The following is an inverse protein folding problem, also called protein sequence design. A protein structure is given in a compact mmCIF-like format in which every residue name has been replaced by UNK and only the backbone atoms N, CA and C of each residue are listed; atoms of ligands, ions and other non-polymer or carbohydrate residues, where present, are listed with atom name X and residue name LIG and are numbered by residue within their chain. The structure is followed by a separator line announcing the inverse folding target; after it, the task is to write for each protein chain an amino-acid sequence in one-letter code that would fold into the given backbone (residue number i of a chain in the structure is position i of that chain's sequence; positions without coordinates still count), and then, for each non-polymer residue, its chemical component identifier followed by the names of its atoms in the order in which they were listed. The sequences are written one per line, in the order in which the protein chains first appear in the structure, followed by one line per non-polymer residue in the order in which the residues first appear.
data_IF_332041136923
#
_entry.id   IF_332041136923
#
_cell.length_a   1.000
_cell.length_b   1.000
_cell.length_c   1.000
_cell.angle_alpha   90.00
_cell.angle_beta   90.00
_cell.angle_gamma   90.00
#
_symmetry.space_group_name_H-M   'P 1'
#
loop_
_entity.id
_entity.type
_entity.pdbx_description
1 polymer ?
#
# COMPACT_ATOMS: atom_id res chain seq x y z
N UNK A 1 9.82 -26.74 -0.67
CA UNK A 1 9.17 -26.48 0.42
C UNK A 1 8.01 -26.23 0.15
N UNK A 2 6.91 -26.29 1.04
CA UNK A 2 5.27 -26.31 1.09
C UNK A 2 5.46 -25.13 2.29
N UNK A 3 5.02 -23.96 1.35
CA UNK A 3 4.27 -23.29 2.85
C UNK A 3 3.25 -23.86 3.82
N UNK A 4 3.78 -23.51 4.91
CA UNK A 4 2.98 -23.98 6.03
C UNK A 4 2.95 -23.42 7.00
N UNK A 5 1.94 -23.17 7.53
CA UNK A 5 1.23 -22.10 8.95
C UNK A 5 1.94 -22.65 10.04
N UNK A 6 2.40 -21.90 11.05
CA UNK A 6 2.24 -22.10 12.49
C UNK A 6 1.21 -22.31 13.09
N UNK A 7 0.58 -23.04 12.96
CA UNK A 7 -0.99 -23.18 13.92
C UNK A 7 -1.18 -22.74 14.94
N UNK A 8 -0.33 -23.25 15.79
CA UNK A 8 0.05 -23.35 17.15
C UNK A 8 -0.12 -21.32 17.87
N UNK A 9 1.42 -20.87 16.97
CA UNK A 9 1.36 -19.54 16.73
C UNK A 9 0.48 -18.48 16.66
N UNK A 10 -0.22 -19.23 15.50
CA UNK A 10 -1.51 -18.33 14.81
C UNK A 10 -2.36 -17.86 15.87
N UNK A 11 -3.18 -19.17 16.58
CA UNK A 11 -4.23 -19.66 17.07
C UNK A 11 -3.66 -18.38 18.34
N UNK A 12 -2.34 -18.39 19.34
CA UNK A 12 -1.66 -18.05 20.19
C UNK A 12 -2.19 -16.27 19.92
N UNK A 13 -1.76 -15.79 18.74
CA UNK A 13 -1.96 -14.25 18.26
C UNK A 13 -3.23 -14.07 17.90
N UNK A 14 -4.12 -14.87 17.68
CA UNK A 14 -5.29 -14.31 17.07
C UNK A 14 -6.50 -14.42 18.64
N UNK A 15 -6.30 -15.77 19.58
CA UNK A 15 -7.40 -15.54 20.21
C UNK A 15 -6.48 -15.42 21.93
N UNK A 16 -5.30 -15.18 21.81
CA UNK A 16 -4.97 -14.30 22.99
C UNK A 16 -4.18 -12.93 23.28
N UNK A 17 -4.08 -12.41 22.21
CA UNK A 17 -3.55 -11.53 21.83
C UNK A 17 -4.45 -10.09 21.04
N UNK A 18 -5.25 -11.01 20.47
CA UNK A 18 -6.49 -10.14 19.91
C UNK A 18 -6.16 -9.33 18.34
N UNK A 19 -4.80 -9.94 17.52
CA UNK A 19 -4.45 -9.41 16.35
C UNK A 19 -5.42 -9.40 15.45
N UNK A 20 -5.93 -8.58 15.03
CA UNK A 20 -6.97 -8.38 13.65
C UNK A 20 -6.64 -7.89 12.54
N UNK A 21 -5.08 -7.56 12.14
CA UNK A 21 -4.86 -7.18 11.11
C UNK A 21 -3.73 -8.08 10.95
N UNK A 22 -3.00 -8.54 9.58
CA UNK A 22 -2.21 -9.53 9.32
C UNK A 22 -1.71 -8.71 8.01
N UNK A 23 -0.17 -8.42 7.71
CA UNK A 23 0.80 -8.06 6.36
C UNK A 23 1.44 -8.50 6.06
N UNK A 24 1.57 -8.58 4.67
CA UNK A 24 2.99 -9.47 3.84
C UNK A 24 2.69 -10.66 3.69
N UNK A 25 3.85 -11.23 3.31
CA UNK A 25 4.21 -12.34 3.34
C UNK A 25 5.61 -13.00 4.23
N UNK A 26 5.85 -14.01 5.12
CA UNK A 26 7.00 -13.96 5.67
C UNK A 26 8.29 -14.48 4.91
N UNK A 27 8.30 -14.92 3.87
CA UNK A 27 9.96 -15.25 3.11
C UNK A 27 10.10 -15.52 1.40
N UNK A 28 8.74 -15.62 0.89
CA UNK A 28 8.41 -16.03 -0.48
C UNK A 28 7.20 -15.56 -0.60
N UNK A 29 7.13 -15.26 -2.08
CA UNK A 29 5.48 -15.07 -2.78
C UNK A 29 5.14 -16.22 -2.45
N UNK A 30 3.56 -16.40 -2.33
CA UNK A 30 2.91 -17.59 -2.52
C UNK A 30 2.15 -17.39 -3.92
N UNK A 31 1.93 -18.98 -4.59
CA UNK A 31 0.76 -19.07 -5.40
C UNK A 31 -0.84 -18.43 -5.10
N UNK A 32 -1.11 -18.23 -5.82
CA UNK A 32 -2.97 -18.13 -5.72
C UNK A 32 -3.88 -19.39 -5.03
N UNK A 33 -3.25 -20.16 -4.77
CA UNK A 33 -4.05 -21.48 -4.26
C UNK A 33 -3.25 -21.68 -2.92
N UNK A 34 -2.06 -21.09 -2.78
CA UNK A 34 -1.47 -21.56 -1.28
C UNK A 34 -2.20 -19.97 -0.68
N UNK A 35 -2.62 -18.65 -1.23
CA UNK A 35 -3.26 -17.71 -0.88
C UNK A 35 -4.65 -17.98 -0.18
N UNK A 36 -5.06 -18.97 -1.29
CA UNK A 36 -6.54 -19.18 -0.69
C UNK A 36 -6.52 -19.90 0.55
N UNK A 37 -5.38 -20.67 0.83
CA UNK A 37 -5.43 -21.53 2.15
C UNK A 37 -5.03 -20.31 3.13
N UNK A 38 -4.62 -19.90 2.94
CA UNK A 38 -3.45 -18.76 4.26
C UNK A 38 -4.60 -17.69 4.96
N UNK A 39 -5.46 -17.06 4.33
CA UNK A 39 -6.35 -16.39 4.31
C UNK A 39 -7.35 -16.74 4.97
N UNK A 40 -8.57 -17.44 4.69
CA UNK A 40 -9.40 -17.82 5.15
C UNK A 40 -9.16 -19.02 6.00
N UNK A 41 -7.81 -19.45 6.57
CA UNK A 41 -7.28 -20.06 7.79
C UNK A 41 -7.28 -19.22 8.76
N UNK A 42 -6.78 -18.23 8.33
CA UNK A 42 -6.91 -16.93 9.47
C UNK A 42 -8.43 -16.38 9.56
N UNK A 43 -9.34 -15.94 8.26
CA UNK A 43 -10.31 -15.33 8.63
C UNK A 43 -11.34 -16.50 9.09
N UNK A 44 -10.66 -17.87 9.68
CA UNK A 44 -11.81 -18.90 10.37
C UNK A 44 -11.45 -18.24 11.53
N UNK A 45 -10.22 -18.63 12.21
CA UNK A 45 -9.78 -18.24 13.63
C UNK A 45 -10.28 -16.57 14.21
N UNK A 46 -10.16 -15.97 13.22
CA UNK A 46 -10.78 -14.82 13.72
C UNK A 46 -12.12 -14.32 14.16
N UNK A 47 -13.20 -15.30 13.01
CA UNK A 47 -14.45 -15.32 13.53
C UNK A 47 -14.45 -16.29 14.62
N UNK A 48 -13.97 -17.31 14.97
CA UNK A 48 -14.00 -18.16 16.02
C UNK A 48 -13.88 -17.34 17.39
N UNK A 49 -12.94 -16.20 17.39
CA UNK A 49 -12.33 -15.52 18.70
C UNK A 49 -12.66 -14.11 18.75
N UNK A 50 -12.47 -13.70 17.88
CA UNK A 50 -12.85 -12.18 17.58
C UNK A 50 -14.04 -11.55 17.24
N UNK A 51 -15.07 -12.93 16.23
CA UNK A 51 -15.93 -12.68 15.68
C UNK A 51 -16.47 -11.56 15.02
N UNK A 52 -15.15 -10.40 14.19
CA UNK A 52 -14.96 -10.13 13.16
C UNK A 52 -13.77 -10.43 12.23
N UNK A 53 -13.93 -9.97 11.51
CA UNK A 53 -13.12 -10.64 9.82
C UNK A 53 -11.35 -10.03 10.31
N UNK A 54 -10.55 -10.24 10.23
CA UNK A 54 -8.80 -10.02 9.89
C UNK A 54 -8.54 -9.08 8.47
N UNK A 55 -8.28 -7.92 9.06
CA UNK A 55 -7.72 -7.49 7.70
C UNK A 55 -6.34 -7.55 7.07
N UNK A 56 -6.32 -8.27 5.92
CA UNK A 56 -4.62 -8.85 5.47
C UNK A 56 -4.96 -7.97 4.55
N UNK A 57 -3.51 -7.36 4.45
CA UNK A 57 -2.57 -6.71 3.44
C UNK A 57 -1.43 -7.05 2.53
N UNK A 58 -0.93 -6.70 1.67
CA UNK A 58 -0.19 -6.38 0.79
C UNK A 58 1.15 -5.28 0.29
N UNK A 59 1.76 -5.77 0.57
CA UNK A 59 2.69 -4.28 -0.48
C UNK A 59 2.99 -4.57 -1.50
N UNK A 60 2.51 -4.37 -2.54
CA UNK A 60 2.40 -4.58 -4.22
C UNK A 60 2.60 -3.64 -4.42
N UNK A 61 3.96 -2.69 -4.40
CA UNK A 61 4.31 -1.10 -5.17
C UNK A 61 4.26 -1.24 -6.95
N UNK A 62 4.36 -2.16 -7.26
CA UNK A 62 4.43 -1.90 -8.80
C UNK A 62 3.67 -3.59 -9.59
N UNK A 63 2.26 -3.70 -9.26
CA UNK A 63 1.98 -5.15 -9.48
C UNK A 63 1.86 -6.04 -8.51
N UNK A 64 1.16 -7.08 -8.54
CA UNK A 64 0.85 -8.34 -7.42
C UNK A 64 2.40 -9.25 -6.84
N UNK A 65 3.12 -8.20 -6.88
CA UNK A 65 4.90 -8.86 -6.43
C UNK A 65 4.75 -9.57 -5.15
N UNK A 66 3.58 -10.13 -4.53
CA UNK A 66 3.69 -11.07 -3.46
C UNK A 66 2.82 -12.68 -3.66
N UNK A 67 2.39 -12.44 -5.26
CA UNK A 67 1.48 -13.49 -6.00
C UNK A 67 2.21 -13.99 -6.81
N UNK A 68 2.42 -15.48 -6.46
CA UNK A 68 3.07 -16.30 -7.97
C UNK A 68 2.34 -16.25 -9.03
N UNK A 69 3.15 -15.59 -10.21
CA UNK A 69 2.13 -16.06 -11.43
C UNK A 69 1.93 -14.71 -11.57
N UNK A 70 1.29 -13.42 -10.77
CA UNK A 70 0.67 -12.28 -10.67
C UNK A 70 1.74 -11.56 -11.80
N UNK A 71 1.36 -10.60 -12.72
CA UNK A 71 1.61 -9.17 -13.14
C UNK A 71 2.93 -8.05 -12.21
N UNK A 72 3.78 -8.48 -13.06
CA UNK A 72 4.69 -7.41 -12.28
C UNK A 72 4.60 -6.31 -13.60
N UNK A 73 4.90 -4.60 -12.77
CA UNK A 73 4.75 -3.35 -13.83
C UNK A 73 6.11 -2.92 -13.70
N UNK A 74 6.57 -2.04 -14.10
CA UNK A 74 7.52 -1.41 -14.00
C UNK A 74 7.66 -0.31 -12.59
N UNK A 75 8.76 0.33 -12.18
CA UNK A 75 8.39 0.66 -10.82
C UNK A 75 7.70 1.87 -11.15
N UNK A 76 7.09 2.90 -9.51
CA UNK A 76 6.37 3.79 -10.03
C UNK A 76 6.98 4.88 -10.68
N UNK A 77 8.03 5.20 -10.35
CA UNK A 77 9.24 6.31 -11.11
C UNK A 77 9.27 6.38 -12.71
N UNK A 78 8.86 4.72 -13.16
CA UNK A 78 8.86 5.04 -14.61
C UNK A 78 7.61 5.12 -15.34
N UNK A 79 6.36 4.82 -14.31
CA UNK A 79 4.90 5.14 -14.68
C UNK A 79 5.10 6.54 -14.22
N UNK A 80 5.37 7.19 -13.72
CA UNK A 80 5.37 9.03 -13.18
C UNK A 80 6.20 9.52 -14.86
N UNK A 81 6.93 8.95 -14.95
CA UNK A 81 8.25 9.08 -15.95
C UNK A 81 7.05 9.66 -17.29
N UNK A 82 6.21 8.21 -17.79
CA UNK A 82 5.35 8.08 -18.84
C UNK A 82 4.35 9.10 -19.22
N UNK A 83 3.97 10.29 -17.67
CA UNK A 83 2.91 10.77 -17.97
C UNK A 83 1.62 10.87 -18.11
N UNK A 84 1.17 8.94 -18.18
CA UNK A 84 -0.02 8.65 -18.57
C UNK A 84 -0.69 7.97 -17.49
N UNK A 85 -1.75 8.92 -16.72
CA UNK A 85 -2.01 8.69 -15.90
C UNK A 85 -3.44 7.09 -15.95
N UNK A 86 -3.68 7.21 -17.30
CA UNK A 86 -4.55 5.60 -17.82
C UNK A 86 -3.84 4.26 -17.69
N UNK A 87 -2.56 4.40 -17.56
CA UNK A 87 -1.45 3.45 -17.23
C UNK A 87 -1.44 3.18 -16.00
N UNK A 88 -1.73 4.62 -15.14
CA UNK A 88 -1.53 4.24 -13.34
C UNK A 88 -2.90 3.53 -12.94
N UNK A 89 -4.12 3.79 -13.89
CA UNK A 89 -5.16 3.10 -13.52
C UNK A 89 -5.29 1.69 -13.79
N UNK A 90 -5.10 1.08 -14.80
CA UNK A 90 -4.87 -0.23 -15.88
C UNK A 90 -3.53 -1.05 -14.73
N UNK A 91 -2.77 -0.04 -14.41
CA UNK A 91 -2.08 -1.06 -13.43
C UNK A 91 -2.71 -1.84 -12.38
N UNK A 92 -3.37 -0.37 -11.46
CA UNK A 92 -3.90 -0.98 -10.15
C UNK A 92 -5.31 -1.62 -10.34
N UNK A 93 -6.24 -1.74 -11.76
CA UNK A 93 -7.18 -2.65 -11.88
C UNK A 93 -6.72 -4.30 -11.94
N UNK A 94 -5.35 -4.21 -13.14
CA UNK A 94 -4.79 -5.66 -12.79
C UNK A 94 -4.33 -5.91 -11.78
N UNK A 95 -3.62 -5.32 -11.16
CA UNK A 95 -2.99 -5.89 -9.51
C UNK A 95 -4.40 -5.99 -8.66
N UNK A 96 -5.59 -5.20 -8.48
CA UNK A 96 -6.25 -5.55 -7.59
C UNK A 96 -6.91 -6.50 -7.61
N UNK A 97 -7.25 -7.51 -9.01
CA UNK A 97 -7.68 -8.34 -9.53
C UNK A 97 -7.29 -9.65 -9.68
N UNK A 98 -5.63 -9.34 -9.39
CA UNK A 98 -4.91 -10.72 -8.89
C UNK A 98 -4.77 -10.44 -7.52
N UNK A 99 -4.82 -9.54 -6.27
CA UNK A 99 -4.70 -9.48 -5.42
C UNK A 99 -6.20 -10.24 -4.86
N UNK A 100 -7.25 -9.66 -5.42
CA UNK A 100 -8.74 -10.60 -4.75
C UNK A 100 -8.50 -12.40 -5.55
N UNK A 101 -8.14 -12.39 -6.60
CA UNK A 101 -7.91 -14.14 -6.45
C UNK A 101 -6.84 -14.36 -5.73
N UNK A 102 -6.24 -13.62 -4.80
CA UNK A 102 -5.26 -14.27 -3.81
C UNK A 102 -5.98 -14.00 -2.03
N UNK A 103 -7.45 -13.87 -2.31
CA UNK A 103 -8.26 -13.37 -0.85
C UNK A 103 -7.75 -12.43 -0.36
N UNK A 104 -6.92 -11.66 -1.14
CA UNK A 104 -6.27 -10.55 -0.40
C UNK A 104 -7.31 -9.15 -1.04
N UNK A 105 -7.77 -8.20 0.71
CA UNK A 105 -8.93 -7.39 0.63
C UNK A 105 -8.00 -6.03 0.26
N UNK A 106 -6.88 -6.12 0.66
CA UNK A 106 -6.08 -4.93 0.92
C UNK A 106 -4.31 -4.35 0.43
N UNK A 107 -4.40 -3.51 0.06
CA UNK A 107 -2.96 -2.47 -0.73
C UNK A 107 -2.34 -1.97 0.12
N UNK A 108 -1.16 -1.76 0.33
CA UNK A 108 -0.33 -0.57 0.55
C UNK A 108 0.16 0.06 -0.22
N UNK A 109 -0.67 0.77 -1.08
CA UNK A 109 -0.54 1.63 -2.17
C UNK A 109 -1.95 2.40 -2.48
N UNK A 110 -1.21 3.28 -2.92
CA UNK A 110 0.01 3.93 -3.59
C UNK A 110 0.82 4.19 -2.52
N UNK A 111 2.11 4.42 -3.26
CA UNK A 111 3.22 5.07 -2.66
C UNK A 111 3.50 6.68 -3.31
N UNK A 112 2.91 7.39 -2.26
CA UNK A 112 3.03 9.09 -3.11
C UNK A 112 3.36 10.08 -2.36
N UNK A 113 4.82 9.25 -1.62
CA UNK A 113 5.88 9.71 -1.09
C UNK A 113 6.75 10.77 -2.80
N UNK A 114 6.69 11.95 -2.20
CA UNK A 114 7.77 12.72 -3.34
C UNK A 114 8.95 12.43 -3.06
N UNK A 115 9.18 11.94 -4.36
CA UNK A 115 11.05 11.67 -4.54
C UNK A 115 12.13 12.68 -4.61
N UNK A 116 12.05 13.86 -3.69
CA UNK A 116 13.05 14.62 -4.46
C UNK A 116 14.39 14.53 -4.07
N UNK A 117 14.85 13.95 -3.28
CA UNK A 117 16.52 13.89 -2.78
C UNK A 117 16.59 12.43 -3.73
N UNK A 118 17.29 12.19 -4.21
CA UNK A 118 18.64 11.22 -5.14
C UNK A 118 18.73 10.42 -4.60
N UNK A 119 19.12 10.87 -2.88
CA UNK A 119 20.30 10.13 -2.16
C UNK A 119 18.85 8.78 -1.10
N UNK A 120 17.61 9.80 -1.63
CA UNK A 120 16.98 8.77 -0.33
C UNK A 120 16.39 7.65 -1.41
N UNK A 121 16.85 6.05 -0.50
CA UNK A 121 16.90 4.72 -1.24
C UNK A 121 15.43 4.46 -1.57
N UNK A 122 14.84 5.18 -1.46
CA UNK A 122 13.40 4.55 -1.67
C UNK A 122 12.66 5.56 -3.12
N UNK A 123 13.64 6.15 -3.11
CA UNK A 123 13.07 7.22 -4.62
C UNK A 123 12.26 6.19 -5.43
N UNK A 124 12.72 5.62 -6.21
CA UNK A 124 12.14 4.66 -7.15
C UNK A 124 10.50 4.30 -6.87
N UNK A 125 10.38 4.28 -5.53
CA UNK A 125 8.69 3.42 -4.85
C UNK A 125 7.63 4.75 -5.27
N UNK A 126 8.33 6.27 -5.81
CA UNK A 126 7.07 7.48 -6.22
C UNK A 126 7.69 7.67 -7.46
N UNK A 127 6.25 8.79 -8.01
CA UNK A 127 6.21 9.09 -8.93
C UNK A 127 7.20 9.95 -10.02
N UNK A 128 7.90 10.62 -9.05
CA UNK A 128 8.87 11.42 -8.89
C UNK A 128 8.83 12.77 -8.26
N UNK A 129 9.84 13.91 -8.60
CA UNK A 129 9.12 14.65 -7.46
C UNK A 129 8.07 16.12 -7.43
N UNK A 130 7.23 16.00 -8.41
CA UNK A 130 6.58 17.05 -8.96
C UNK A 130 5.54 16.47 -8.08
N UNK A 131 4.37 17.22 -7.42
CA UNK A 131 3.14 17.40 -6.72
C UNK A 131 2.01 16.97 -7.66
N UNK A 132 2.09 17.55 -8.61
CA UNK A 132 0.94 17.99 -9.48
C UNK A 132 1.20 16.07 -10.09
N UNK A 133 1.91 15.79 -10.68
CA UNK A 133 2.35 14.54 -11.45
C UNK A 133 1.56 12.96 -10.59
N UNK A 134 2.06 13.64 -8.88
CA UNK A 134 2.09 12.94 -8.26
C UNK A 134 0.19 12.50 -8.24
N UNK A 135 0.17 13.65 -7.26
CA UNK A 135 -1.82 13.84 -7.47
C UNK A 135 -2.76 13.46 -8.57
N UNK A 136 -1.91 13.74 -9.47
CA UNK A 136 -2.74 12.91 -10.93
C UNK A 136 -2.44 11.43 -10.77
N UNK A 137 -1.44 10.87 -10.67
CA UNK A 137 -1.06 9.61 -10.55
C UNK A 137 -1.80 9.01 -9.49
N UNK A 138 -2.21 9.12 -8.27
CA UNK A 138 -2.82 8.88 -7.00
C UNK A 138 -4.01 8.64 -7.54
N UNK A 139 -4.58 9.75 -7.92
CA UNK A 139 -5.59 9.76 -8.45
C UNK A 139 -6.51 8.36 -9.15
N UNK A 140 -5.69 8.42 -9.71
CA UNK A 140 -6.10 7.11 -11.16
C UNK A 140 -5.60 5.75 -10.05
N UNK A 141 -4.75 5.47 -9.73
CA UNK A 141 -4.83 4.45 -9.19
C UNK A 141 -5.36 3.99 -7.93
N UNK A 142 -6.05 4.82 -6.93
CA UNK A 142 -6.96 4.68 -5.88
C UNK A 142 -8.35 4.67 -6.82
N UNK A 143 -9.01 4.35 -7.55
CA UNK A 143 -9.86 4.37 -8.56
C UNK A 143 -9.69 3.62 -9.38
N UNK A 144 -8.55 2.75 -9.74
CA UNK A 144 -7.87 1.58 -10.36
C UNK A 144 -8.23 0.02 -9.03
N UNK A 145 -7.65 0.79 -8.44
CA UNK A 145 -7.71 -0.24 -7.19
C UNK A 145 -8.99 -0.34 -6.55
N UNK A 146 -9.98 0.69 -6.06
CA UNK A 146 -11.02 0.52 -5.56
C UNK A 146 -12.57 0.94 -6.23
N UNK A 147 -12.65 1.09 -7.59
CA UNK A 147 -13.19 1.45 -8.48
C UNK A 147 -13.70 2.28 -8.03
N UNK A 148 -14.93 3.52 -8.94
CA UNK A 148 -15.45 4.51 -8.90
C UNK A 148 -16.80 4.59 -7.63
N UNK A 149 -16.94 3.23 -7.27
CA UNK A 149 -18.16 3.38 -5.78
C UNK A 149 -17.12 3.52 -4.82
N UNK A 150 -16.74 4.79 -4.13
CA UNK A 150 -16.74 5.21 -2.91
C UNK A 150 -16.99 4.75 -1.93
N UNK A 151 -18.41 4.03 -1.76
CA UNK A 151 -19.29 3.18 -0.61
C UNK A 151 -18.65 1.75 -0.87
N UNK A 152 -18.93 1.58 -1.68
CA UNK A 152 -18.55 -0.38 -2.00
C UNK A 152 -17.65 -0.76 -2.77
N UNK A 153 -16.60 -1.56 -2.76
CA UNK A 153 -15.73 -2.22 -2.88
C UNK A 153 -16.19 -3.48 -3.49
N UNK A 154 -16.50 -3.65 -4.93
CA UNK A 154 -16.71 -4.51 -5.82
C UNK A 154 -16.08 -5.89 -5.56
N UNK A 155 -16.39 -6.51 -6.47
CA UNK A 155 -15.83 -7.74 -6.44
C UNK A 155 -14.52 -8.03 -6.94
N UNK A 156 -14.14 -7.20 -7.56
CA UNK A 156 -12.32 -7.54 -7.88
C UNK A 156 -11.34 -6.12 -7.47
N UNK A 157 -12.08 -5.41 -6.52
CA UNK A 157 -11.88 -4.53 -5.91
C UNK A 157 -10.79 -4.30 -4.48
N UNK A 158 -9.96 -3.51 -4.08
CA UNK A 158 -9.08 -3.71 -2.90
C UNK A 158 -8.95 -2.28 -2.46
N UNK A 159 -9.19 -2.44 -0.84
CA UNK A 159 -8.80 -1.13 -0.61
C UNK A 159 -7.86 -1.00 -0.38
N UNK A 160 -7.56 0.00 -0.84
CA UNK A 160 -5.78 1.24 -0.72
C UNK A 160 -5.34 1.63 0.79
N UNK A 161 -4.57 1.74 1.13
CA UNK A 161 -3.51 2.44 2.15
C UNK A 161 -2.06 2.92 1.44
N UNK A 162 -2.77 4.69 1.04
CA UNK A 162 -2.25 5.23 0.34
C UNK A 162 -0.61 5.73 1.81
N UNK A 163 0.46 6.17 1.27
CA UNK A 163 1.75 6.08 2.32
C UNK A 163 3.06 6.74 1.62
N UNK A 164 3.41 7.56 2.31
CA UNK A 164 3.54 7.67 3.70
C UNK A 164 3.31 8.91 4.48
N UNK A 165 2.16 9.10 4.76
CA UNK A 165 1.34 10.02 5.64
C UNK A 165 2.45 10.59 6.55
N UNK A 166 3.67 11.85 6.52
CA UNK A 166 3.48 12.71 5.52
C UNK A 166 5.33 13.18 5.03
N UNK A 167 5.68 13.71 4.07
CA UNK A 167 7.19 14.06 4.16
C UNK A 167 7.97 13.12 4.00
N UNK A 168 8.23 11.96 4.31
CA UNK A 168 8.53 10.76 4.32
C UNK A 168 9.63 10.69 2.79
N UNK A 169 9.32 11.18 1.70
CA UNK A 169 10.23 11.45 0.53
C UNK A 169 11.65 12.45 0.78
N UNK A 170 11.11 13.41 2.10
CA UNK A 170 12.18 14.29 2.15
C UNK A 170 13.14 14.32 3.47
N UNK A 171 13.87 13.36 3.65
CA UNK A 171 15.10 12.79 4.67
C UNK A 171 15.88 14.05 4.84
N UNK A 172 16.55 14.34 5.78
CA UNK A 172 17.33 15.74 5.70
C UNK A 172 18.83 15.20 5.71
N UNK A 173 19.15 13.79 6.06
CA UNK A 173 20.45 13.43 5.58
C UNK A 173 20.27 12.72 4.37
N UNK A 174 19.30 12.53 3.46
CA UNK A 174 19.10 11.40 2.16
C UNK A 174 18.85 10.12 2.52
N UNK A 175 19.02 9.64 4.18
CA UNK A 175 18.81 7.96 4.50
C UNK A 175 17.49 7.76 4.76
N UNK A 176 17.45 6.64 4.78
CA UNK A 176 16.00 6.29 4.83
C UNK A 176 15.66 6.03 6.63
N UNK A 177 14.18 6.47 6.63
CA UNK A 177 13.83 7.06 8.27
C UNK A 177 14.57 7.42 9.04
N UNK A 178 14.80 9.11 7.97
CA UNK A 178 15.78 10.00 9.14
C UNK A 178 14.38 11.18 8.81
N UNK A 179 14.60 12.52 9.84
CA UNK A 179 13.84 13.64 10.29
C UNK A 179 13.55 14.40 9.08
N UNK A 180 12.68 14.32 8.66
CA UNK A 180 12.47 15.57 7.49
C UNK A 180 12.47 16.89 8.29
N UNK A 181 12.87 18.37 7.89
CA UNK A 181 12.65 19.76 8.21
C UNK A 181 12.54 20.14 7.01
N UNK A 182 11.01 20.89 6.96
CA UNK A 182 10.75 21.83 6.12
C UNK A 182 9.28 22.57 6.36
N UNK A 183 9.30 24.07 5.71
CA UNK A 183 8.72 25.13 6.12
C UNK A 183 6.82 24.72 6.23
N UNK A 184 6.33 24.86 6.84
CA UNK A 184 4.51 24.44 6.92
C UNK A 184 4.68 25.04 5.32
N UNK A 185 4.55 25.86 4.44
CA UNK A 185 4.15 26.39 3.26
C UNK A 185 4.46 25.37 2.68
N UNK A 186 5.96 24.45 2.46
CA UNK A 186 6.06 23.31 1.84
C UNK A 186 5.44 22.00 2.16
N UNK A 187 5.25 21.83 3.08
CA UNK A 187 4.78 20.63 3.90
C UNK A 187 3.02 20.80 3.37
N UNK A 188 2.20 21.66 3.07
CA UNK A 188 1.17 22.13 2.85
C UNK A 188 0.61 21.91 1.18
N UNK A 189 1.89 22.65 0.64
CA UNK A 189 1.69 22.71 -0.66
C UNK A 189 1.98 21.97 -1.71
N UNK A 190 3.24 21.28 -1.05
CA UNK A 190 3.93 20.46 -1.71
C UNK A 190 3.30 18.62 -1.21
N UNK A 191 4.02 18.60 -0.02
CA UNK A 191 3.61 17.18 0.22
C UNK A 191 2.12 16.70 0.85
N UNK A 192 1.47 17.70 1.21
CA UNK A 192 0.27 17.13 1.35
C UNK A 192 -0.44 16.94 0.36
N UNK A 193 -0.78 17.76 -0.69
CA UNK A 193 -1.50 17.35 -2.11
C UNK A 193 -2.02 16.33 -2.43
N UNK A 194 -0.69 15.58 -2.95
CA UNK A 194 -0.81 14.16 -3.19
C UNK A 194 -1.90 13.44 -1.95
N UNK A 195 -1.93 13.40 -0.96
CA UNK A 195 -2.75 13.11 0.25
C UNK A 195 -3.70 13.20 0.02
N UNK A 196 -4.45 15.02 0.09
CA UNK A 196 -5.54 15.20 -0.12
C UNK A 196 -6.66 14.69 -1.38
N UNK A 197 -5.54 15.02 -3.01
CA UNK A 197 -5.79 14.03 -3.70
C UNK A 197 -6.58 12.28 -3.95
N UNK A 198 -5.56 11.68 -3.30
CA UNK A 198 -5.99 10.18 -2.83
C UNK A 198 -6.77 10.42 -1.42
N UNK A 199 -7.42 11.13 -1.27
CA UNK A 199 -8.41 11.22 -0.42
C UNK A 199 -9.92 11.49 -0.49
N UNK A 200 -9.31 12.69 -1.56
CA UNK A 200 -10.65 12.88 -2.90
C UNK A 200 -11.08 11.71 -3.43
N UNK A 201 -9.95 11.20 -4.12
CA UNK A 201 -10.51 9.88 -4.78
C UNK A 201 -11.51 8.85 -4.27
N UNK A 202 -10.87 8.65 -2.96
CA UNK A 202 -11.87 7.89 -2.01
C UNK A 202 -10.49 6.60 -1.67
N UNK A 203 -9.71 7.17 -1.13
CA UNK A 203 -8.76 6.42 -0.80
C UNK A 203 -8.94 5.82 1.20
N UNK A 204 -9.30 4.64 1.41
CA UNK A 204 -10.00 3.99 2.30
C UNK A 204 -9.15 4.15 3.55
N UNK A 205 -7.40 3.97 3.32
CA UNK A 205 -6.57 3.61 4.81
C UNK A 205 -5.76 4.69 4.35
N UNK A 206 -5.25 5.28 5.50
CA UNK A 206 -3.35 5.81 4.84
C UNK A 206 -2.76 5.11 5.96
N UNK A 207 -1.24 5.30 5.64
CA UNK A 207 0.12 4.78 6.10
C UNK A 207 0.60 5.45 6.87
N UNK A 208 1.10 6.07 8.20
CA UNK A 208 2.15 6.71 8.68
C UNK A 208 3.51 6.52 8.22
N UNK A 209 3.91 7.98 8.25
CA UNK A 209 5.00 7.75 7.83
C UNK A 209 6.02 7.41 9.41
N UNK A 210 7.30 6.51 9.12
CA UNK A 210 8.34 5.95 10.20
C UNK A 210 9.15 6.93 10.99
N UNK A 211 8.99 7.94 10.27
CA UNK A 211 9.98 9.53 10.55
C UNK A 211 9.62 10.59 11.14
N UNK A 212 10.61 11.52 11.99
CA UNK A 212 9.72 12.50 12.29
C UNK A 212 9.91 13.68 11.34
N UNK A 213 8.72 14.77 11.58
CA UNK A 213 8.74 15.69 11.12
C UNK A 213 8.98 17.18 11.96
N UNK A 214 9.87 18.08 11.57
CA UNK A 214 10.01 18.89 12.12
C UNK A 214 10.42 19.14 13.42
N UNK A 215 10.82 17.70 14.01
CA UNK A 215 10.98 16.92 15.32
C UNK A 215 9.92 16.64 15.92
N UNK A 216 9.05 16.61 15.57
CA UNK A 216 7.30 16.08 15.60
C UNK A 216 7.32 14.38 15.13
N UNK A 217 7.19 13.52 16.20
CA UNK A 217 6.59 11.97 15.15
C UNK A 217 5.20 12.55 14.68
N UNK A 218 5.24 11.07 13.26
CA UNK A 218 3.71 11.39 12.77
C UNK A 218 3.08 10.97 13.48
#
# INVERSE_FOLDING_TARGET
MVFQLDMAKLDTIISKYKVGSFLNAPTKGLTVAEWQKVIPTIQKLSMKYLKIPTIYGLDNNHGSTYVLGGTLFPQPINLGASFNVDLARQMAIITAYELRAADCPWVYNPTIDLGRDPRWPRIWESFGEDAIVNSKMVEQEVLGYQGNDNNHLGKYNVATSVKHYFAYGAPFSGKDRTPAYLSPLMLREKFFEPFKHAIQAGALTVMVNSASVNGVPV
#
